data_IF_652116073632
#
_entry.id   IF_652116073632
#
_cell.length_a   1.000
_cell.length_b   1.000
_cell.length_c   1.000
_cell.angle_alpha   90.00
_cell.angle_beta   90.00
_cell.angle_gamma   90.00
#
_symmetry.space_group_name_H-M   'P 1'
#
loop_
_entity.id
_entity.type
_entity.pdbx_description
1 polymer ?
#
# COMPACT_ATOMS: atom_id res chain seq x y z
N UNK A 1 2.17 3.19 -9.52
CA UNK A 1 3.01 4.32 -9.23
C UNK A 1 3.63 4.61 -8.20
N UNK A 2 5.19 5.00 -8.26
CA UNK A 2 5.68 5.17 -6.63
C UNK A 2 5.79 6.75 -6.24
N UNK A 3 4.78 6.83 -5.32
CA UNK A 3 5.68 8.93 -5.20
C UNK A 3 6.93 8.46 -4.60
N UNK A 4 7.80 9.59 -5.09
CA UNK A 4 9.18 10.03 -4.99
C UNK A 4 9.09 11.21 -3.23
N UNK A 5 9.73 11.12 -2.23
CA UNK A 5 9.80 11.83 -1.53
C UNK A 5 11.42 11.41 -0.53
N UNK A 6 11.30 12.54 -0.26
CA UNK A 6 12.76 12.57 0.46
C UNK A 6 12.79 12.18 1.75
N UNK A 7 13.46 11.50 2.53
CA UNK A 7 13.17 10.88 3.81
C UNK A 7 12.98 12.13 5.00
N UNK A 8 14.15 13.71 4.68
CA UNK A 8 14.16 14.26 5.33
C UNK A 8 12.95 15.39 5.22
N UNK A 9 12.21 15.51 4.29
CA UNK A 9 10.85 16.28 3.82
C UNK A 9 9.99 15.37 4.65
N UNK A 10 9.95 14.11 5.29
CA UNK A 10 8.87 13.07 5.53
C UNK A 10 8.45 13.44 7.23
N UNK A 11 10.03 13.36 8.03
CA UNK A 11 10.07 13.95 8.98
C UNK A 11 10.16 15.79 9.54
N UNK A 12 10.27 16.50 8.38
CA UNK A 12 10.47 17.85 8.80
C UNK A 12 8.99 18.34 8.46
N UNK A 13 8.18 17.76 7.47
CA UNK A 13 6.61 18.44 7.26
C UNK A 13 5.75 17.51 7.99
N UNK A 14 4.93 18.56 7.74
CA UNK A 14 3.30 18.03 8.38
C UNK A 14 2.76 16.68 7.48
N UNK A 15 2.63 16.09 8.06
CA UNK A 15 1.78 14.84 7.91
C UNK A 15 0.79 14.97 6.68
N UNK A 16 0.21 15.95 6.33
CA UNK A 16 -0.72 16.27 4.91
C UNK A 16 0.34 16.52 3.86
N UNK A 17 1.79 16.26 4.04
CA UNK A 17 2.68 16.69 3.03
C UNK A 17 2.35 15.15 2.25
N UNK A 18 3.13 14.35 3.04
CA UNK A 18 3.27 12.60 2.73
C UNK A 18 1.87 12.63 2.11
N UNK A 19 0.62 12.81 2.95
CA UNK A 19 -0.97 12.63 2.00
C UNK A 19 -0.87 13.22 0.43
N UNK A 20 -0.90 14.12 0.73
CA UNK A 20 -0.58 14.86 -1.00
C UNK A 20 -0.06 14.24 -1.86
N UNK A 21 1.26 13.36 -1.50
CA UNK A 21 2.05 13.32 -2.47
C UNK A 21 1.46 11.76 -3.02
N UNK A 22 1.12 11.52 -2.15
CA UNK A 22 0.62 9.36 -2.58
C UNK A 22 -0.37 10.14 -3.61
N UNK A 23 -1.55 10.87 -3.20
CA UNK A 23 -2.86 11.37 -3.63
C UNK A 23 -2.04 11.98 -5.22
N UNK A 24 -1.32 12.57 -5.54
CA UNK A 24 -0.73 13.27 -6.83
C UNK A 24 -0.51 11.82 -7.33
N UNK A 25 -0.01 10.96 -6.70
CA UNK A 25 0.78 9.48 -7.87
C UNK A 25 -0.26 8.90 -7.96
N UNK A 26 -1.66 8.98 -6.95
CA UNK A 26 -2.81 8.23 -7.54
C UNK A 26 -3.38 8.85 -9.04
N UNK A 27 -3.75 10.02 -8.91
CA UNK A 27 -3.85 11.15 -9.44
C UNK A 27 -3.18 11.32 -11.05
N UNK A 28 -2.12 10.62 -10.83
CA UNK A 28 -1.49 10.53 -12.25
C UNK A 28 -1.83 9.26 -12.93
N UNK A 29 -2.60 8.60 -12.20
CA UNK A 29 -2.77 7.24 -13.02
C UNK A 29 -4.36 7.46 -13.70
N UNK A 30 -4.54 7.85 -14.84
CA UNK A 30 -5.67 8.20 -15.66
C UNK A 30 -5.34 7.17 -16.97
N UNK A 31 -6.79 7.35 -17.47
CA UNK A 31 -7.11 6.09 -18.18
C UNK A 31 -6.53 6.33 -19.48
N UNK A 32 -5.99 7.15 -20.12
CA UNK A 32 -4.59 7.63 -21.34
C UNK A 32 -3.71 6.59 -20.65
N UNK A 33 -3.11 7.00 -19.66
CA UNK A 33 -1.80 6.30 -18.42
C UNK A 33 -1.81 4.92 -18.58
N UNK A 34 -3.00 4.45 -18.50
CA UNK A 34 -3.54 2.82 -18.30
C UNK A 34 -3.69 2.46 -20.32
N UNK A 35 -3.85 3.17 -20.71
CA UNK A 35 -3.70 2.66 -22.38
C UNK A 35 -2.73 2.58 -22.93
N UNK A 36 -1.50 3.56 -22.32
CA UNK A 36 -0.48 3.61 -22.87
C UNK A 36 0.01 2.77 -22.78
N UNK A 37 0.33 2.18 -21.25
CA UNK A 37 0.69 1.03 -20.39
C UNK A 37 0.50 -0.51 -21.36
N UNK A 38 -0.36 -0.14 -21.39
CA UNK A 38 -1.27 -1.92 -22.27
C UNK A 38 -1.06 -1.52 -23.91
N UNK A 39 -0.79 -0.49 -24.75
CA UNK A 39 -1.23 -0.13 -25.88
C UNK A 39 0.86 -0.26 -26.67
N UNK A 40 2.01 -0.12 -25.57
CA UNK A 40 3.29 -0.81 -25.34
C UNK A 40 3.21 -2.01 -25.18
N UNK A 41 3.17 -2.64 -26.11
CA UNK A 41 3.42 -4.70 -25.98
C UNK A 41 4.02 -4.91 -24.72
N UNK A 42 4.07 -5.07 -23.74
CA UNK A 42 5.26 -6.10 -22.92
C UNK A 42 6.42 -6.53 -23.85
N UNK A 43 7.46 -5.52 -24.49
CA UNK A 43 8.77 -6.41 -24.71
C UNK A 43 9.73 -7.43 -23.64
N UNK A 44 10.14 -7.91 -23.93
CA UNK A 44 11.11 -8.99 -23.30
C UNK A 44 11.08 -7.92 -22.07
N UNK A 45 12.12 -6.69 -22.01
CA UNK A 45 12.95 -5.88 -21.23
C UNK A 45 11.93 -5.25 -20.15
N UNK A 46 11.01 -5.36 -20.39
CA UNK A 46 9.92 -4.30 -19.70
C UNK A 46 9.42 -5.41 -18.30
N UNK A 47 8.80 -6.90 -19.22
CA UNK A 47 8.93 -8.16 -18.54
C UNK A 47 9.75 -8.52 -17.52
N UNK A 48 11.11 -7.93 -17.64
CA UNK A 48 12.33 -8.47 -17.10
C UNK A 48 12.42 -7.37 -16.33
N UNK A 49 11.92 -6.05 -16.15
CA UNK A 49 11.88 -4.88 -15.36
C UNK A 49 10.75 -4.92 -14.62
N UNK A 50 9.76 -5.69 -14.98
CA UNK A 50 8.53 -6.33 -13.92
C UNK A 50 8.92 -6.98 -13.01
N UNK A 51 9.20 -8.39 -13.41
CA UNK A 51 10.08 -9.51 -12.59
C UNK A 51 10.84 -9.23 -11.70
N UNK A 52 11.39 -8.10 -11.71
CA UNK A 52 13.21 -7.48 -11.13
C UNK A 52 12.65 -6.50 -9.89
N UNK A 53 11.66 -5.77 -10.67
CA UNK A 53 10.80 -4.77 -9.68
C UNK A 53 10.24 -6.00 -8.14
N UNK A 54 9.39 -7.19 -8.84
CA UNK A 54 8.63 -8.00 -7.92
C UNK A 54 9.14 -8.88 -7.12
N UNK A 55 10.13 -9.44 -7.96
CA UNK A 55 10.90 -11.14 -7.52
C UNK A 55 12.21 -10.67 -7.25
N UNK A 56 12.95 -9.93 -7.59
CA UNK A 56 14.14 -9.28 -7.55
C UNK A 56 15.25 -10.11 -8.74
N UNK A 57 16.65 -10.26 -8.34
CA UNK A 57 17.72 -10.16 -9.29
C UNK A 57 18.06 -11.55 -9.56
N UNK A 58 17.22 -12.29 -8.29
CA UNK A 58 18.17 -14.01 -8.43
C UNK A 58 17.65 -14.25 -6.83
N UNK A 59 17.72 -15.52 -6.20
CA UNK A 59 17.59 -15.90 -5.44
C UNK A 59 18.74 -15.33 -4.51
N UNK A 60 17.46 -14.93 -3.45
CA UNK A 60 18.06 -14.01 -2.35
C UNK A 60 18.24 -12.87 -2.10
N UNK A 61 17.86 -12.32 -3.01
CA UNK A 61 17.68 -10.98 -3.65
C UNK A 61 15.87 -9.97 -2.89
N UNK A 62 16.03 -9.45 -2.35
CA UNK A 62 14.98 -8.28 -2.03
C UNK A 62 14.84 -7.86 -3.33
N UNK A 63 12.61 -7.63 -3.45
CA UNK A 63 12.78 -7.05 -4.88
C UNK A 63 12.82 -5.81 -4.90
N UNK A 64 12.81 -4.77 -5.83
CA UNK A 64 13.15 -3.10 -5.61
C UNK A 64 12.35 -2.56 -4.79
N UNK A 65 11.01 -3.10 -4.50
CA UNK A 65 9.60 -2.57 -4.03
C UNK A 65 9.97 -2.90 -2.08
N UNK A 66 10.63 -3.96 -2.22
CA UNK A 66 11.29 -4.47 -0.25
C UNK A 66 12.60 -4.02 -0.36
N UNK A 67 13.32 -2.99 -0.62
CA UNK A 67 14.21 -2.32 -0.48
C UNK A 67 13.76 -1.71 1.02
N UNK A 68 15.08 -1.42 1.57
CA UNK A 68 14.84 -0.39 3.03
C UNK A 68 14.35 0.82 2.82
N UNK A 69 13.55 1.22 3.43
CA UNK A 69 12.63 2.21 3.55
C UNK A 69 11.57 1.97 2.39
N UNK A 70 11.23 1.50 1.54
CA UNK A 70 10.05 1.39 0.94
C UNK A 70 8.90 0.47 1.39
N UNK A 71 7.66 0.91 1.34
CA UNK A 71 6.25 0.32 1.81
C UNK A 71 5.48 0.08 0.67
N UNK A 72 4.85 -0.92 0.57
CA UNK A 72 4.00 -1.60 -0.10
C UNK A 72 2.52 -1.31 0.11
N UNK A 73 1.52 -0.24 -0.06
CA UNK A 73 1.00 0.09 0.43
C UNK A 73 -0.46 -0.82 -0.87
N UNK A 74 -1.22 -1.30 -0.38
CA UNK A 74 -2.59 -1.13 -0.96
C UNK A 74 -3.58 -1.14 -0.71
N UNK A 75 -4.81 -0.85 -1.48
CA UNK A 75 -5.97 0.24 -1.13
C UNK A 75 -7.17 -0.52 -1.77
N UNK A 76 -7.84 -1.17 -0.97
CA UNK A 76 -9.43 -2.47 -1.34
C UNK A 76 -10.58 -1.11 -1.04
N UNK A 77 -10.70 -0.01 -0.22
CA UNK A 77 -11.42 0.79 -0.10
C UNK A 77 -12.66 0.92 -1.21
N UNK A 78 -12.30 0.75 -2.39
CA UNK A 78 -13.39 1.07 -3.35
C UNK A 78 -14.27 -0.29 -3.52
N UNK A 79 -13.62 -1.86 -3.45
CA UNK A 79 -13.90 -2.91 -3.62
C UNK A 79 -15.28 -2.93 -2.49
N UNK A 80 -16.26 -3.58 -3.10
CA UNK A 80 -17.91 -3.96 -2.60
C UNK A 80 -18.03 -5.31 -1.65
N UNK A 81 -16.27 -5.56 -0.71
CA UNK A 81 -16.06 -7.00 -0.12
C UNK A 81 -17.32 -7.27 0.61
N UNK A 82 -18.12 -6.30 0.81
CA UNK A 82 -19.70 -6.57 1.93
C UNK A 82 -20.30 -7.03 1.74
N UNK A 83 -20.71 -6.63 0.14
CA UNK A 83 -21.57 -7.03 -0.84
C UNK A 83 -21.85 -8.09 -1.33
N UNK A 84 -20.93 -8.94 -0.82
CA UNK A 84 -21.00 -10.85 -1.83
C UNK A 84 -21.37 -11.30 -0.57
N UNK A 85 -22.86 -11.55 -1.40
CA UNK A 85 -23.57 -12.79 -1.01
C UNK A 85 -23.64 -14.17 -1.53
N UNK A 86 -23.69 -15.27 -1.44
CA UNK A 86 -23.57 -16.47 -1.83
C UNK A 86 -24.30 -17.42 -1.60
N UNK A 87 -25.38 -16.64 -1.23
CA UNK A 87 -26.94 -17.20 -0.41
C UNK A 87 -26.83 -17.62 1.15
N UNK A 88 -26.18 -17.13 1.88
CA UNK A 88 -25.62 -17.35 3.00
C UNK A 88 -25.49 -15.93 4.36
N UNK A 89 -26.03 -15.16 3.29
CA UNK A 89 -25.57 -13.61 3.99
C UNK A 89 -24.49 -13.24 3.99
N UNK A 90 -24.39 -11.78 4.18
CA UNK A 90 -23.19 -11.06 3.95
C UNK A 90 -21.79 -11.39 4.80
N UNK A 91 -20.88 -10.68 4.40
CA UNK A 91 -19.66 -11.26 4.75
C UNK A 91 -19.45 -10.47 6.20
N UNK A 92 -18.69 -11.29 7.36
CA UNK A 92 -19.04 -10.57 8.71
C UNK A 92 -17.06 -9.63 8.76
N UNK A 93 -16.39 -10.79 8.01
CA UNK A 93 -15.22 -9.81 8.24
C UNK A 93 -14.20 -10.32 6.80
N UNK A 94 -13.39 -9.27 6.22
CA UNK A 94 -12.65 -9.74 5.72
C UNK A 94 -11.42 -9.50 5.66
N UNK A 95 -10.23 -10.41 5.44
CA UNK A 95 -8.85 -10.45 5.46
C UNK A 95 -7.95 -11.10 4.18
N UNK A 96 -6.37 -11.27 4.29
CA UNK A 96 -6.08 -11.34 3.31
C UNK A 96 -5.94 -12.97 3.95
N UNK A 97 -6.48 -14.14 2.74
CA UNK A 97 -5.94 -15.44 3.02
C UNK A 97 -4.15 -15.82 3.03
N UNK A 98 -3.68 -14.98 2.40
CA UNK A 98 -2.35 -15.10 2.36
C UNK A 98 -1.30 -13.98 3.29
N UNK A 99 -0.65 -14.45 3.77
CA UNK A 99 0.21 -13.62 4.82
C UNK A 99 1.35 -13.50 3.76
N UNK A 100 1.67 -12.43 3.16
CA UNK A 100 3.26 -12.44 2.34
C UNK A 100 3.93 -12.62 3.46
N UNK A 101 5.28 -13.44 2.92
CA UNK A 101 6.57 -13.87 3.44
C UNK A 101 7.10 -12.01 3.07
N UNK A 102 6.73 -11.28 2.88
CA UNK A 102 7.50 -10.20 2.62
C UNK A 102 7.09 -9.27 3.21
N UNK A 103 8.28 -8.42 3.99
CA UNK A 103 7.38 -7.84 5.20
C UNK A 103 7.32 -5.76 4.18
N UNK A 104 7.17 -5.25 5.24
CA UNK A 104 6.96 -3.76 4.71
C UNK A 104 5.30 -3.30 4.32
N UNK A 105 4.86 -3.94 4.22
CA UNK A 105 3.12 -3.71 3.78
C UNK A 105 2.34 -3.52 4.06
N UNK A 106 0.74 -2.54 3.74
CA UNK A 106 -0.35 -2.60 4.36
C UNK A 106 -1.04 -2.12 3.72
N UNK A 107 -1.87 -2.76 4.23
CA UNK A 107 -3.52 -3.09 3.34
C UNK A 107 -4.39 -2.18 4.20
N UNK A 108 -4.99 -1.59 3.13
CA UNK A 108 -6.48 -0.84 3.82
C UNK A 108 -7.67 -1.43 3.18
N UNK A 109 -8.15 -1.64 3.86
CA UNK A 109 -10.11 -2.11 4.12
C UNK A 109 -10.92 -1.38 4.30
N UNK A 110 -12.42 -1.35 3.86
CA UNK A 110 -13.67 -1.00 4.44
C UNK A 110 -13.72 -1.76 5.35
N UNK A 111 -14.21 -1.66 6.91
CA UNK A 111 -15.23 -2.10 8.27
C UNK A 111 -16.20 -2.94 7.41
N UNK A 112 -16.74 -3.63 8.29
CA UNK A 112 -17.48 -4.48 7.70
C UNK A 112 -18.76 -3.69 8.13
N UNK A 113 -18.87 -1.99 9.21
CA UNK A 113 -19.83 -1.43 9.31
C UNK A 113 -20.10 -0.26 8.08
N UNK A 114 -19.17 0.00 7.41
CA UNK A 114 -18.78 0.67 6.08
C UNK A 114 -18.59 2.37 6.66
N UNK A 115 -17.86 1.99 8.56
CA UNK A 115 -17.93 3.77 9.31
C UNK A 115 -16.84 3.68 9.59
N UNK A 116 -15.70 3.09 9.24
CA UNK A 116 -14.12 2.54 9.65
C UNK A 116 -13.50 2.18 8.48
N UNK A 117 -12.11 2.25 8.88
CA UNK A 117 -11.02 1.35 8.09
C UNK A 117 -10.15 0.68 8.58
N UNK A 118 -10.03 -0.35 7.97
CA UNK A 118 -9.53 -2.04 8.60
C UNK A 118 -7.91 -1.64 8.20
N UNK A 119 -7.05 -0.98 9.06
CA UNK A 119 -5.65 -0.80 8.46
C UNK A 119 -4.79 -2.48 8.85
N UNK A 120 -4.33 -3.39 7.80
CA UNK A 120 -3.63 -4.26 8.21
C UNK A 120 -2.33 -4.26 7.67
N UNK A 121 -1.16 -4.14 8.81
CA UNK A 121 0.48 -3.82 8.79
C UNK A 121 0.94 -5.49 8.66
N UNK A 122 2.27 -5.62 7.92
CA UNK A 122 3.08 -6.62 7.67
C UNK A 122 4.62 -5.87 8.14
N UNK A 123 4.99 -6.12 9.15
CA UNK A 123 6.31 -5.24 9.65
C UNK A 123 7.00 -6.20 10.38
N UNK A 124 8.10 -6.05 10.40
CA UNK A 124 9.11 -6.87 11.13
C UNK A 124 8.73 -6.23 12.90
N UNK A 125 8.73 -7.56 14.34
CA UNK A 125 8.53 -6.81 14.98
C UNK A 125 8.96 -5.61 15.51
N UNK A 126 10.09 -5.44 15.73
CA UNK A 126 10.46 -3.94 16.36
C UNK A 126 9.81 -2.73 15.36
N UNK A 127 9.80 -2.86 14.56
CA UNK A 127 9.06 -1.72 13.68
C UNK A 127 7.55 -1.66 14.23
N UNK A 128 6.83 -2.93 14.47
CA UNK A 128 5.62 -2.68 14.80
C UNK A 128 5.17 -2.10 16.08
N UNK A 129 6.51 -2.64 16.89
CA UNK A 129 6.36 -2.09 18.50
C UNK A 129 6.75 -0.69 18.39
N UNK A 130 7.41 0.18 17.42
CA UNK A 130 7.80 1.58 17.41
C UNK A 130 6.28 1.89 16.70
N UNK A 131 5.71 1.78 15.65
CA UNK A 131 4.61 1.58 14.98
C UNK A 131 3.67 2.65 16.11
N UNK A 132 2.91 0.97 16.98
CA UNK A 132 2.28 1.46 18.19
C UNK A 132 2.42 2.29 18.73
N UNK A 133 3.33 2.66 19.11
CA UNK A 133 3.90 3.95 20.30
C UNK A 133 3.32 5.60 19.29
N UNK A 134 3.82 5.11 18.02
CA UNK A 134 3.58 6.46 17.15
C UNK A 134 1.99 6.74 16.48
N UNK A 135 1.78 5.64 15.97
CA UNK A 135 0.70 5.84 15.20
C UNK A 135 -0.52 6.71 15.31
N UNK A 136 -0.94 6.60 16.96
CA UNK A 136 -1.78 7.85 17.25
C UNK A 136 -1.02 9.48 18.19
N UNK A 137 0.22 9.33 17.84
CA UNK A 137 0.80 10.68 18.93
C UNK A 137 0.56 11.85 17.83
N UNK A 138 0.80 11.37 16.60
CA UNK A 138 -0.38 13.24 15.84
C UNK A 138 -1.39 13.44 15.96
N UNK A 139 -2.42 12.25 16.09
CA UNK A 139 -3.93 12.38 16.32
C UNK A 139 -4.05 12.79 17.25
N UNK A 140 -3.25 13.09 18.26
CA UNK A 140 -3.38 14.06 19.89
C UNK A 140 -3.00 15.36 19.89
N UNK A 141 -2.64 15.42 19.00
CA UNK A 141 -1.59 17.35 19.27
C UNK A 141 -2.88 18.20 18.16
N UNK A 142 -3.57 17.17 17.34
CA UNK A 142 -4.29 18.27 16.59
C UNK A 142 -5.86 18.58 17.36
N UNK A 143 -5.80 18.00 18.50
CA UNK A 143 -7.36 18.40 19.34
C UNK A 143 -7.23 19.11 20.34
N UNK A 144 -5.84 20.10 20.09
CA UNK A 144 -5.72 21.27 20.99
C UNK A 144 -5.93 22.01 20.46
#
# INVERSE_FOLDING_TARGET
MTPKCYEGDIISKPLGYAAQKIREAVNAVTGEYVKSQLSVGLGQEQVDHIRAFFMGQGHGTKPAYARDHNILLTSWMNMPVYEADFGWGKPMQFTLAHVFQQVDRVGIFPSPGGDGVVVYLNFETAQLQLLKKLFYADMYVSSL
#
